data_IF_136085803856
#
_entry.id   IF_136085803856
#
_cell.length_a   1.000
_cell.length_b   1.000
_cell.length_c   1.000
_cell.angle_alpha   90.00
_cell.angle_beta   90.00
_cell.angle_gamma   90.00
#
_symmetry.space_group_name_H-M   'P 1'
#
loop_
_entity.id
_entity.type
_entity.pdbx_description
1 polymer ?
#
# COMPACT_ATOMS: atom_id res chain seq x y z
N UNK A 1 53.37 -86.44 -2.90
CA UNK A 1 52.87 -86.90 -1.95
C UNK A 1 52.17 -86.57 -1.01
N UNK A 2 51.35 -85.99 -0.46
CA UNK A 2 50.90 -86.11 0.67
C UNK A 2 49.88 -86.65 1.01
N UNK A 3 50.50 -87.40 2.65
CA UNK A 3 49.33 -88.26 3.20
C UNK A 3 47.85 -87.64 3.39
N UNK A 4 47.06 -88.05 3.10
CA UNK A 4 45.48 -87.90 4.23
C UNK A 4 45.88 -88.60 5.12
N UNK A 5 44.96 -88.31 6.43
CA UNK A 5 45.24 -88.60 7.54
C UNK A 5 43.61 -89.46 7.76
N UNK A 6 43.38 -90.78 7.25
CA UNK A 6 42.40 -91.44 7.38
C UNK A 6 41.80 -91.29 8.78
N UNK A 7 40.60 -89.72 8.73
CA UNK A 7 40.00 -89.96 9.82
C UNK A 7 39.34 -91.32 10.83
N UNK A 8 39.83 -91.70 12.22
CA UNK A 8 39.11 -92.73 12.84
C UNK A 8 38.01 -92.10 13.64
N UNK A 9 37.04 -92.53 12.70
CA UNK A 9 35.40 -92.99 13.57
C UNK A 9 35.78 -92.90 14.72
N UNK A 10 35.32 -91.91 16.18
CA UNK A 10 35.09 -92.67 17.24
C UNK A 10 34.14 -93.24 17.50
N UNK A 11 34.68 -94.08 18.57
CA UNK A 11 33.62 -95.30 19.18
C UNK A 11 31.87 -94.49 19.35
N UNK A 12 31.16 -94.53 19.48
CA UNK A 12 29.86 -94.10 19.02
C UNK A 12 28.68 -94.61 18.97
N UNK A 13 27.22 -94.36 18.83
CA UNK A 13 26.41 -94.53 18.45
C UNK A 13 25.94 -93.86 17.11
N UNK A 14 25.74 -94.45 15.64
CA UNK A 14 25.81 -93.88 14.71
C UNK A 14 24.76 -94.23 13.72
N UNK A 15 24.40 -93.74 12.76
CA UNK A 15 22.94 -93.89 11.48
C UNK A 15 23.72 -95.72 11.16
N UNK A 16 22.59 -96.99 11.21
CA UNK A 16 22.87 -97.80 10.69
C UNK A 16 22.99 -97.96 9.10
N UNK A 17 24.57 -97.81 8.33
CA UNK A 17 24.40 -97.75 6.79
C UNK A 17 23.53 -99.20 6.48
N UNK A 18 22.97 -100.10 6.83
CA UNK A 18 22.02 -101.01 6.57
C UNK A 18 20.56 -100.87 6.72
N UNK A 19 20.09 -100.05 8.16
CA UNK A 19 18.91 -99.41 8.06
C UNK A 19 18.83 -97.59 8.43
N UNK A 20 18.16 -96.65 7.60
CA UNK A 20 18.47 -95.68 7.78
C UNK A 20 17.58 -95.28 9.27
N UNK A 21 16.45 -95.94 9.85
CA UNK A 21 16.12 -95.88 10.87
C UNK A 21 16.31 -96.24 12.40
N UNK A 22 17.51 -96.77 12.45
CA UNK A 22 17.77 -97.43 13.67
C UNK A 22 20.00 -96.73 13.81
N UNK A 23 19.71 -96.89 15.12
CA UNK A 23 21.43 -96.63 15.22
C UNK A 23 21.90 -97.54 15.65
N UNK A 24 23.27 -97.72 15.12
CA UNK A 24 23.84 -98.75 15.46
C UNK A 24 25.24 -98.54 16.03
N UNK A 25 25.82 -99.68 17.18
CA UNK A 25 27.17 -98.90 18.00
C UNK A 25 28.19 -99.28 17.06
N UNK A 26 29.17 -98.49 16.56
CA UNK A 26 30.43 -98.34 16.32
C UNK A 26 31.40 -98.52 17.38
N UNK A 27 33.10 -99.17 17.19
CA UNK A 27 33.37 -99.58 18.30
C UNK A 27 34.59 -98.77 18.22
N UNK A 28 35.08 -98.40 17.01
CA UNK A 28 36.99 -97.79 16.37
C UNK A 28 37.12 -98.50 15.53
N UNK A 29 36.96 -99.64 15.57
CA UNK A 29 37.70 -100.96 14.56
C UNK A 29 36.40 -101.02 13.40
N UNK A 30 34.87 -101.21 14.33
CA UNK A 30 34.01 -102.09 13.39
C UNK A 30 32.48 -101.63 13.67
N UNK A 31 31.66 -101.94 12.86
CA UNK A 31 30.23 -102.29 13.63
C UNK A 31 29.87 -103.29 14.24
N UNK A 32 29.15 -102.88 15.63
CA UNK A 32 28.63 -104.07 16.26
C UNK A 32 27.20 -104.42 16.20
N UNK A 33 26.79 -105.52 16.83
CA UNK A 33 25.32 -106.03 16.80
C UNK A 33 24.73 -105.27 17.52
N UNK A 34 25.12 -103.97 18.76
CA UNK A 34 24.23 -103.60 19.22
C UNK A 34 23.29 -102.60 18.67
N UNK A 35 22.29 -102.38 18.40
CA UNK A 35 21.07 -101.31 17.44
C UNK A 35 20.36 -101.04 18.51
N UNK A 36 19.75 -100.07 18.11
CA UNK A 36 18.73 -98.85 19.35
C UNK A 36 17.80 -98.23 18.04
N UNK A 37 16.71 -97.77 18.62
CA UNK A 37 15.95 -97.25 17.96
C UNK A 37 16.50 -95.51 17.81
N UNK A 38 16.01 -95.02 16.72
CA UNK A 38 16.90 -93.72 16.24
C UNK A 38 15.60 -92.69 16.93
N UNK A 39 15.99 -91.94 17.60
CA UNK A 39 15.36 -90.87 18.76
C UNK A 39 14.68 -90.17 17.64
N UNK A 40 12.76 -90.37 17.70
CA UNK A 40 11.66 -89.93 16.89
C UNK A 40 11.67 -88.20 17.17
N UNK A 41 12.08 -87.40 16.04
CA UNK A 41 12.17 -85.71 16.77
C UNK A 41 10.73 -85.59 16.85
N UNK A 42 10.98 -85.17 18.30
CA UNK A 42 9.80 -84.68 18.96
C UNK A 42 9.01 -83.45 18.08
N UNK A 43 7.81 -83.55 18.44
CA UNK A 43 6.71 -82.55 17.64
C UNK A 43 7.26 -81.36 18.13
N UNK A 44 7.40 -80.70 17.21
CA UNK A 44 7.39 -79.08 16.97
C UNK A 44 6.48 -78.45 17.77
N UNK A 45 6.30 -78.00 18.66
CA UNK A 45 5.59 -76.87 19.53
C UNK A 45 4.70 -76.04 18.50
N UNK A 46 3.05 -76.60 18.35
CA UNK A 46 2.06 -75.80 17.87
C UNK A 46 2.52 -73.73 17.56
N UNK A 47 2.61 -73.32 16.80
CA UNK A 47 2.65 -71.75 17.10
C UNK A 47 1.68 -71.38 17.73
N UNK A 48 1.92 -70.69 18.95
CA UNK A 48 1.00 -70.30 19.89
C UNK A 48 0.42 -68.61 18.76
N UNK A 49 -0.93 -68.68 19.53
CA UNK A 49 -1.79 -67.52 18.72
C UNK A 49 -1.12 -66.46 18.74
N UNK A 50 -0.68 -65.69 17.55
CA UNK A 50 -0.37 -64.59 17.15
C UNK A 50 -1.54 -63.89 18.01
N UNK A 51 -0.77 -62.50 18.93
CA UNK A 51 -1.94 -61.45 19.92
C UNK A 51 -2.63 -60.49 18.80
N UNK A 52 -4.07 -60.53 18.76
CA UNK A 52 -5.09 -59.59 18.76
C UNK A 52 -4.07 -58.73 18.41
N UNK A 53 -4.30 -57.33 17.38
CA UNK A 53 -3.71 -56.35 17.41
C UNK A 53 -4.11 -55.50 18.07
N UNK A 54 -3.14 -54.87 19.12
CA UNK A 54 -3.47 -53.72 20.42
C UNK A 54 -4.14 -52.90 19.49
N UNK A 55 -5.51 -52.22 20.76
CA UNK A 55 -5.98 -51.25 19.64
C UNK A 55 -4.85 -49.86 19.33
N UNK A 56 -4.66 -49.76 17.85
CA UNK A 56 -4.11 -48.75 17.51
C UNK A 56 -4.53 -47.75 18.35
N UNK A 57 -3.10 -46.87 18.93
CA UNK A 57 -3.45 -45.69 20.21
C UNK A 57 -4.90 -44.86 19.39
N UNK A 58 -5.40 -44.13 20.07
CA UNK A 58 -6.78 -43.06 19.67
C UNK A 58 -5.64 -42.05 19.99
N UNK A 59 -6.03 -41.34 18.50
CA UNK A 59 -5.02 -40.22 17.98
C UNK A 59 -5.03 -39.69 19.37
N UNK A 60 -3.43 -39.22 20.16
CA UNK A 60 -3.15 -38.51 21.00
C UNK A 60 -3.78 -36.99 20.30
N UNK A 61 -4.71 -36.58 20.93
CA UNK A 61 -5.09 -35.22 20.53
C UNK A 61 -4.26 -34.11 20.52
N UNK A 62 -4.18 -34.00 18.74
CA UNK A 62 -3.32 -33.09 18.30
C UNK A 62 -3.15 -31.84 19.23
N UNK A 63 -1.76 -31.63 19.38
CA UNK A 63 -1.83 -30.38 20.87
C UNK A 63 -2.97 -29.60 20.99
N UNK A 64 -3.83 -29.94 21.53
CA UNK A 64 -4.86 -28.53 21.19
C UNK A 64 -4.17 -27.20 21.23
N UNK A 65 -3.94 -27.16 19.60
CA UNK A 65 -3.52 -26.06 19.62
C UNK A 65 -4.09 -25.05 20.02
N UNK A 66 -2.96 -24.52 21.06
CA UNK A 66 -3.71 -23.70 22.18
C UNK A 66 -3.48 -22.20 21.58
N UNK A 67 -4.87 -22.15 20.89
CA UNK A 67 -5.71 -21.18 20.53
C UNK A 67 -6.39 -20.67 22.05
N UNK A 68 -5.60 -20.56 23.10
CA UNK A 68 -5.75 -19.72 24.15
C UNK A 68 -5.72 -18.38 23.14
N UNK A 69 -6.84 -17.70 22.39
CA UNK A 69 -6.92 -16.67 22.11
C UNK A 69 -7.40 -16.01 23.69
N UNK A 70 -6.43 -14.85 23.49
CA UNK A 70 -6.82 -14.42 25.10
C UNK A 70 -8.48 -13.36 24.96
N UNK A 71 -9.29 -14.26 26.06
CA UNK A 71 -10.39 -14.02 25.52
C UNK A 71 -10.41 -12.63 25.79
N UNK A 72 -10.02 -12.19 25.16
CA UNK A 72 -10.68 -10.33 25.19
C UNK A 72 -12.06 -10.27 24.44
N UNK A 73 -13.06 -10.28 25.17
CA UNK A 73 -14.18 -10.47 25.37
C UNK A 73 -14.22 -8.40 24.53
N UNK A 74 -13.84 -8.56 22.99
CA UNK A 74 -14.48 -7.40 22.22
C UNK A 74 -14.35 -7.77 20.67
N UNK A 75 -15.16 -8.44 20.51
CA UNK A 75 -15.83 -8.79 19.34
C UNK A 75 -14.55 -7.74 17.40
N UNK A 76 -13.86 -8.40 16.89
CA UNK A 76 -13.48 -8.22 15.06
C UNK A 76 -12.55 -9.12 15.19
N UNK A 77 -12.23 -10.34 14.39
CA UNK A 77 -10.92 -11.09 14.19
C UNK A 77 -10.49 -10.37 12.94
N UNK A 78 -9.09 -9.76 13.83
CA UNK A 78 -7.71 -9.74 12.79
C UNK A 78 -7.31 -10.78 12.46
N UNK A 79 -7.27 -11.50 10.88
CA UNK A 79 -6.92 -12.28 10.49
C UNK A 79 -5.43 -12.45 11.10
N UNK A 80 -4.78 -13.65 11.61
CA UNK A 80 -3.76 -13.46 12.09
C UNK A 80 -3.03 -14.05 10.79
N UNK A 81 -1.91 -13.26 9.83
CA UNK A 81 -0.83 -14.05 9.17
C UNK A 81 0.43 -14.43 9.86
N UNK A 82 0.63 -15.91 10.65
CA UNK A 82 1.57 -16.36 11.07
C UNK A 82 2.78 -16.79 10.20
N UNK A 83 3.48 -15.62 10.09
CA UNK A 83 5.00 -16.28 9.15
C UNK A 83 5.66 -16.92 9.68
N UNK A 84 6.34 -18.49 9.16
CA UNK A 84 7.12 -19.54 9.49
C UNK A 84 8.61 -18.23 10.04
N UNK A 85 9.12 -18.17 10.69
CA UNK A 85 10.40 -17.81 11.08
C UNK A 85 10.83 -18.94 11.50
N UNK A 86 12.66 -18.77 11.03
CA UNK A 86 13.21 -20.25 10.86
C UNK A 86 13.47 -20.09 12.88
N UNK A 87 13.21 -19.78 13.52
CA UNK A 87 13.46 -20.20 14.75
C UNK A 87 12.78 -21.33 15.46
N UNK A 88 13.01 -22.61 16.39
CA UNK A 88 12.45 -23.62 16.86
C UNK A 88 11.40 -23.04 17.63
N UNK A 89 10.21 -23.22 17.58
CA UNK A 89 8.62 -22.39 18.37
C UNK A 89 8.33 -21.13 18.40
N UNK A 90 9.16 -20.27 17.90
CA UNK A 90 8.82 -18.94 18.16
C UNK A 90 7.62 -18.66 16.29
N UNK A 91 6.43 -18.22 16.85
CA UNK A 91 5.67 -17.68 15.84
C UNK A 91 5.19 -16.06 15.92
N UNK A 92 6.03 -15.63 15.36
CA UNK A 92 5.85 -14.18 15.39
C UNK A 92 4.52 -13.59 14.42
N UNK A 93 3.55 -13.49 15.78
CA UNK A 93 2.23 -13.00 15.34
C UNK A 93 2.65 -11.62 14.58
N UNK A 94 2.79 -11.30 13.02
CA UNK A 94 2.39 -10.27 12.99
C UNK A 94 1.22 -9.52 12.41
N UNK A 95 0.95 -8.35 12.92
CA UNK A 95 -0.42 -7.80 13.11
C UNK A 95 -0.79 -7.70 11.51
N UNK A 96 -1.78 -8.01 11.09
CA UNK A 96 -2.28 -8.23 9.79
C UNK A 96 -2.88 -6.88 9.42
N UNK A 97 -3.37 -5.73 10.35
CA UNK A 97 -4.07 -5.17 10.63
C UNK A 97 -3.18 -3.65 10.37
N UNK A 98 -2.71 -3.37 9.05
CA UNK A 98 -1.20 -1.67 9.13
C UNK A 98 -2.16 -0.77 8.63
N UNK A 99 -3.51 -1.06 8.25
CA UNK A 99 -4.31 0.25 7.31
C UNK A 99 -5.15 0.86 8.70
N UNK A 100 -4.96 2.04 8.80
CA UNK A 100 -5.92 3.04 9.92
C UNK A 100 -6.69 3.91 8.77
N UNK A 101 -7.48 4.55 9.03
CA UNK A 101 -8.57 5.47 8.86
C UNK A 101 -7.90 6.71 9.05
N UNK A 102 -6.99 7.17 9.88
CA UNK A 102 -6.51 7.88 10.45
C UNK A 102 -4.98 8.02 9.17
N UNK A 103 -4.35 7.33 8.52
CA UNK A 103 -3.70 7.52 7.74
C UNK A 103 -4.28 7.78 6.44
N UNK A 104 -5.57 7.42 5.97
CA UNK A 104 -6.33 7.90 5.00
C UNK A 104 -6.56 9.23 4.90
N UNK A 105 -6.61 9.68 6.01
CA UNK A 105 -7.10 11.51 5.82
C UNK A 105 -5.75 11.68 5.78
N UNK A 106 -4.52 11.64 6.00
CA UNK A 106 -3.64 12.02 5.97
C UNK A 106 -3.18 11.90 4.40
N UNK A 107 -3.24 10.79 4.07
CA UNK A 107 -3.40 10.68 2.02
C UNK A 107 -4.10 11.55 1.61
N UNK A 108 -5.50 11.92 2.05
CA UNK A 108 -6.68 12.77 1.65
C UNK A 108 -6.38 14.27 1.88
N UNK A 109 -5.13 14.77 2.63
CA UNK A 109 -4.67 16.41 3.03
C UNK A 109 -4.26 17.08 2.05
N UNK A 110 -3.61 16.58 0.59
CA UNK A 110 -3.95 17.82 -0.63
C UNK A 110 -4.99 18.38 -0.88
N UNK A 111 -5.98 17.60 -0.42
CA UNK A 111 -7.42 17.91 -1.25
C UNK A 111 -8.08 19.05 0.10
N UNK A 112 -7.74 18.63 1.45
CA UNK A 112 -8.34 19.75 2.82
C UNK A 112 -7.15 20.74 1.88
N UNK A 113 -5.54 20.89 1.98
CA UNK A 113 -5.04 21.49 1.84
C UNK A 113 -5.89 22.78 0.96
N UNK A 114 -6.10 22.05 -0.52
CA UNK A 114 -6.52 22.32 -1.71
C UNK A 114 -7.97 23.65 -0.99
N UNK A 115 -8.83 22.87 -0.75
CA UNK A 115 -10.29 23.60 -0.05
C UNK A 115 -9.67 24.74 1.08
N UNK A 116 -8.68 24.55 2.09
CA UNK A 116 -8.33 25.74 2.39
C UNK A 116 -7.54 27.02 1.75
N UNK A 117 -6.81 26.75 1.32
CA UNK A 117 -6.38 27.66 0.05
C UNK A 117 -7.51 28.21 -0.81
N UNK A 118 -8.02 27.67 -1.13
CA UNK A 118 -9.52 28.12 -1.67
C UNK A 118 -10.12 28.88 -1.18
N UNK A 119 -10.54 28.42 0.36
CA UNK A 119 -11.02 28.90 0.88
C UNK A 119 -10.51 30.33 1.36
N UNK A 120 -8.99 30.84 1.89
CA UNK A 120 -8.06 31.20 2.30
C UNK A 120 -8.67 32.68 1.16
N UNK A 121 -8.08 32.35 -0.15
CA UNK A 121 -8.29 33.31 -1.47
C UNK A 121 -9.76 34.15 -1.68
N UNK A 122 -10.50 33.36 -1.23
CA UNK A 122 -11.92 33.96 -1.08
C UNK A 122 -12.07 34.95 0.26
N UNK A 123 -11.60 34.60 1.02
CA UNK A 123 -11.31 35.22 2.66
C UNK A 123 -10.66 36.50 2.36
N UNK A 124 -9.33 36.56 1.90
CA UNK A 124 -8.21 37.45 0.90
C UNK A 124 -9.60 38.67 0.37
N UNK A 125 -9.94 37.81 -0.79
CA UNK A 125 -10.67 38.94 -1.78
C UNK A 125 -11.84 40.05 -1.05
N UNK A 126 -12.56 39.07 0.22
CA UNK A 126 -13.77 39.65 0.84
C UNK A 126 -13.62 41.04 1.55
N UNK A 127 -12.22 40.00 2.75
CA UNK A 127 -11.83 41.08 4.03
C UNK A 127 -10.19 41.41 3.89
N UNK A 128 -9.57 41.47 2.77
CA UNK A 128 -8.39 41.53 2.76
C UNK A 128 -7.08 40.86 3.59
N UNK A 129 -6.12 41.21 3.26
CA UNK A 129 -4.79 40.13 4.50
C UNK A 129 -5.22 40.68 5.63
N UNK A 130 -5.56 39.16 6.11
CA UNK A 130 -6.03 39.74 7.97
C UNK A 130 -5.44 37.89 8.86
N UNK A 131 -4.61 38.53 9.91
CA UNK A 131 -4.17 37.43 10.57
C UNK A 131 -4.80 35.97 10.91
N UNK A 132 -6.33 35.77 11.12
CA UNK A 132 -7.01 34.62 11.28
C UNK A 132 -7.13 33.65 9.59
N UNK A 133 -6.80 34.39 8.58
CA UNK A 133 -6.36 33.72 7.30
C UNK A 133 -5.27 32.81 7.19
N UNK A 134 -4.37 33.01 8.25
CA UNK A 134 -3.69 31.97 8.93
C UNK A 134 -3.98 30.87 9.23
N UNK A 135 -4.95 31.24 9.99
CA UNK A 135 -5.19 29.95 10.88
C UNK A 135 -6.21 28.72 9.88
N UNK A 136 -6.64 29.61 9.18
CA UNK A 136 -7.04 28.34 8.05
C UNK A 136 -6.22 28.26 7.52
N UNK A 137 -4.98 28.37 6.84
CA UNK A 137 -3.96 27.98 5.90
C UNK A 137 -2.99 26.86 6.67
N UNK A 138 -2.88 27.13 7.83
CA UNK A 138 -1.94 26.10 8.82
C UNK A 138 -3.10 24.65 9.50
N UNK A 139 -4.84 24.87 9.21
CA UNK A 139 -5.53 24.16 9.59
C UNK A 139 -5.25 22.52 8.81
N UNK A 140 -4.97 22.11 7.76
CA UNK A 140 -4.17 21.09 7.42
C UNK A 140 -3.44 20.78 7.28
N UNK A 141 -2.51 21.37 7.97
CA UNK A 141 -1.05 20.88 8.71
C UNK A 141 -1.17 20.28 10.23
N UNK A 142 -2.27 20.88 11.20
CA UNK A 142 -2.68 20.81 12.16
C UNK A 142 -3.47 19.41 12.04
N UNK A 143 -3.86 19.46 11.20
CA UNK A 143 -4.96 18.04 10.88
C UNK A 143 -3.94 17.11 10.95
N UNK A 144 -3.28 17.20 9.57
CA UNK A 144 -1.43 15.94 9.64
C UNK A 144 -1.14 15.56 10.83
N UNK A 145 -0.75 16.62 11.54
CA UNK A 145 -0.40 16.15 12.94
C UNK A 145 -0.75 15.70 14.11
N UNK A 146 -2.59 16.07 14.29
CA UNK A 146 -3.37 15.03 14.95
C UNK A 146 -3.38 13.70 14.58
N UNK A 147 -3.54 13.75 12.99
CA UNK A 147 -4.35 12.23 12.83
C UNK A 147 -3.02 11.69 12.33
N UNK A 148 -1.59 12.01 12.77
CA UNK A 148 -0.50 10.84 12.31
C UNK A 148 -0.35 10.45 14.13
N UNK A 149 -0.56 11.46 15.07
CA UNK A 149 -0.61 11.36 16.76
C UNK A 149 -1.59 10.10 16.69
N UNK A 150 -3.12 9.55 16.23
CA UNK A 150 -3.31 8.58 15.91
C UNK A 150 -3.77 7.47 15.56
N UNK A 151 -2.12 7.65 14.21
CA UNK A 151 -2.01 6.12 13.77
C UNK A 151 -0.95 5.61 14.60
N UNK A 152 -0.56 6.07 15.03
CA UNK A 152 0.75 5.81 15.70
C UNK A 152 0.44 5.10 16.83
N UNK A 153 -0.73 6.09 17.85
CA UNK A 153 -1.10 5.11 18.76
C UNK A 153 -2.07 3.74 18.42
N UNK A 154 -2.89 3.86 17.20
CA UNK A 154 -3.77 2.78 16.85
C UNK A 154 -2.96 1.51 16.80
N UNK A 155 -1.71 2.14 15.54
CA UNK A 155 -0.53 0.83 15.61
C UNK A 155 -0.06 0.26 16.79
N UNK A 156 0.73 1.16 18.02
CA UNK A 156 0.80 0.79 18.96
C UNK A 156 -0.76 -0.19 19.63
N UNK A 157 -1.57 0.02 19.76
CA UNK A 157 -2.87 -0.96 20.07
C UNK A 157 -3.03 -2.19 19.48
N UNK A 158 -2.55 -2.26 18.26
CA UNK A 158 -2.60 -3.37 17.18
C UNK A 158 -1.07 -4.23 17.45
N UNK A 159 -0.69 -3.96 18.25
CA UNK A 159 0.57 -4.95 18.68
C UNK A 159 1.95 -4.46 17.60
N UNK A 160 2.22 -3.51 16.87
CA UNK A 160 3.03 -2.72 16.10
C UNK A 160 4.01 -2.33 17.58
N UNK A 161 5.00 -2.81 17.51
CA UNK A 161 6.49 -2.92 18.36
C UNK A 161 7.81 -1.26 18.15
N UNK A 162 7.57 -1.60 16.71
CA UNK A 162 8.34 -0.57 15.97
C UNK A 162 7.34 0.24 15.24
N UNK A 163 7.17 1.74 15.27
CA UNK A 163 6.45 2.17 14.74
C UNK A 163 6.93 3.92 14.06
N UNK A 164 6.64 4.38 13.34
CA UNK A 164 7.12 5.77 12.98
C UNK A 164 7.21 6.55 14.23
N UNK A 165 7.79 7.19 14.47
CA UNK A 165 7.60 8.30 15.35
C UNK A 165 6.58 9.53 14.62
N UNK A 166 5.47 9.68 15.80
CA UNK A 166 4.81 11.00 15.42
C UNK A 166 5.58 12.32 14.98
N UNK A 167 6.63 12.88 15.23
CA UNK A 167 7.77 14.15 15.35
C UNK A 167 7.76 13.96 13.93
N UNK A 168 7.67 13.04 13.15
CA UNK A 168 8.22 13.15 11.12
C UNK A 168 7.32 13.52 10.51
N UNK A 169 6.30 14.20 11.17
CA UNK A 169 4.82 14.67 10.80
C UNK A 169 5.36 16.13 10.67
N UNK A 170 5.81 16.64 11.61
CA UNK A 170 6.31 18.21 12.03
C UNK A 170 6.96 18.33 10.72
N UNK A 171 7.63 17.77 9.95
CA UNK A 171 7.96 18.42 8.55
C UNK A 171 7.32 18.33 7.49
N UNK A 172 5.70 17.67 7.86
CA UNK A 172 4.78 17.79 6.85
C UNK A 172 4.34 15.98 7.04
N UNK A 173 2.98 15.75 6.16
CA UNK A 173 2.50 14.29 5.77
C UNK A 173 3.21 13.55 4.99
N UNK A 174 3.95 14.32 3.38
CA UNK A 174 4.62 13.31 2.62
C UNK A 174 6.05 12.13 3.71
N UNK A 175 6.91 13.31 4.55
CA UNK A 175 7.49 12.73 5.43
C UNK A 175 7.12 11.78 5.93
N UNK A 176 6.31 11.88 7.03
CA UNK A 176 5.64 11.09 7.94
C UNK A 176 5.25 9.35 7.06
N UNK A 177 4.16 10.17 6.01
CA UNK A 177 3.79 8.69 5.36
C UNK A 177 4.97 7.51 4.82
N UNK A 178 6.30 8.25 4.45
CA UNK A 178 7.33 7.55 3.99
C UNK A 178 7.97 6.88 5.38
N UNK A 179 8.30 7.47 5.97
CA UNK A 179 8.92 7.16 7.38
C UNK A 179 7.58 5.78 7.59
N UNK A 180 6.61 6.32 7.90
CA UNK A 180 5.61 4.68 8.11
C UNK A 180 5.71 3.57 7.10
N UNK A 181 5.89 4.13 5.94
CA UNK A 181 6.15 3.06 4.96
C UNK A 181 7.16 2.31 4.67
N UNK A 182 7.90 2.83 5.41
CA UNK A 182 9.82 2.41 5.57
C UNK A 182 9.07 1.40 6.44
N UNK A 183 9.10 1.79 8.04
CA UNK A 183 8.80 0.90 9.27
C UNK A 183 8.00 -0.59 9.18
N UNK A 184 6.50 0.01 8.34
CA UNK A 184 5.82 -0.94 7.59
C UNK A 184 5.98 -2.00 6.83
N UNK A 185 6.76 -1.72 5.94
CA UNK A 185 7.49 -2.54 4.78
C UNK A 185 8.01 -3.53 5.36
N UNK A 186 9.18 -3.27 5.82
CA UNK A 186 10.35 -4.15 7.05
C UNK A 186 9.51 -5.57 7.55
N UNK A 187 8.02 -5.11 8.35
CA UNK A 187 7.73 -6.34 8.80
C UNK A 187 6.38 -6.93 8.21
N UNK A 188 5.71 -6.30 7.54
CA UNK A 188 4.37 -6.91 7.05
C UNK A 188 5.00 -6.91 5.25
N UNK A 189 5.80 -6.83 4.81
CA UNK A 189 5.57 -6.93 3.17
C UNK A 189 4.72 -5.64 2.41
N UNK A 190 3.86 -4.91 2.99
CA UNK A 190 2.63 -4.55 2.51
C UNK A 190 2.76 -3.14 3.58
N UNK A 191 2.12 -2.01 3.15
CA UNK A 191 2.31 -1.00 4.06
C UNK A 191 2.37 0.78 3.33
N UNK A 192 2.59 0.77 1.78
CA UNK A 192 2.65 1.94 1.11
C UNK A 192 1.96 2.48 0.68
N UNK A 193 0.74 1.82 0.60
CA UNK A 193 -0.64 2.10 0.08
C UNK A 193 -0.70 4.04 0.00
N UNK A 194 -0.85 3.99 1.13
CA UNK A 194 -1.24 5.68 2.17
C UNK A 194 -0.40 6.63 1.23
N UNK A 195 0.79 6.02 1.42
CA UNK A 195 2.25 7.64 0.88
C UNK A 195 1.84 7.35 -0.83
N UNK A 196 1.59 6.26 -1.52
CA UNK A 196 1.17 6.78 -2.98
C UNK A 196 -0.26 7.56 -3.31
N UNK A 197 -0.80 6.97 -2.49
CA UNK A 197 -2.29 7.69 -2.66
C UNK A 197 -1.72 9.09 -2.34
N UNK A 198 -0.90 9.68 -1.50
CA UNK A 198 -0.91 11.03 -0.97
C UNK A 198 -0.39 11.51 -2.34
N UNK A 199 0.55 11.02 -3.25
CA UNK A 199 1.76 11.72 -4.11
C UNK A 199 0.75 11.88 -5.23
N UNK A 200 -0.24 10.92 -5.36
CA UNK A 200 -1.08 10.73 -6.89
C UNK A 200 -2.36 12.18 -6.59
N UNK A 201 -2.62 12.22 -5.42
CA UNK A 201 -3.73 13.19 -4.83
C UNK A 201 -2.98 14.92 -4.82
N UNK A 202 -1.35 14.58 -4.59
CA UNK A 202 -1.00 16.30 -5.04
C UNK A 202 -1.26 16.12 -6.23
N UNK A 203 -0.65 15.56 -7.33
CA UNK A 203 -0.98 15.40 -8.69
C UNK A 203 -2.18 15.56 -9.10
N UNK A 204 -3.46 15.17 -8.80
CA UNK A 204 -4.80 15.51 -8.73
C UNK A 204 -5.16 16.86 -8.39
N UNK A 205 -4.57 17.39 -7.18
CA UNK A 205 -4.83 18.68 -6.58
C UNK A 205 -4.04 20.09 -7.30
N UNK A 206 -2.76 19.30 -7.93
CA UNK A 206 -2.37 20.36 -8.53
C UNK A 206 -3.03 20.68 -9.51
N UNK A 207 -3.38 19.72 -10.19
CA UNK A 207 -3.91 19.80 -11.95
C UNK A 207 -5.46 20.20 -11.36
N UNK A 208 -6.13 20.25 -10.65
CA UNK A 208 -7.24 21.02 -9.79
C UNK A 208 -6.95 22.74 -10.21
N UNK A 209 -6.04 23.01 -9.49
CA UNK A 209 -5.43 23.91 -9.00
C UNK A 209 -4.94 24.92 -10.41
N UNK A 210 -4.66 24.45 -11.34
CA UNK A 210 -4.46 24.66 -12.58
C UNK A 210 -5.65 24.92 -13.42
N UNK A 211 -6.32 23.75 -13.55
CA UNK A 211 -7.73 24.08 -14.12
C UNK A 211 -8.67 25.04 -13.43
N UNK A 212 -8.70 25.72 -11.96
CA UNK A 212 -9.43 26.30 -11.68
C UNK A 212 -8.53 28.06 -11.98
N UNK A 213 -7.78 27.91 -12.16
CA UNK A 213 -6.43 29.25 -12.39
C UNK A 213 -7.19 29.71 -13.67
N UNK A 214 -6.79 28.82 -14.71
CA UNK A 214 -7.18 28.98 -16.36
C UNK A 214 -8.67 29.44 -16.36
N UNK A 215 -9.99 28.41 -15.19
CA UNK A 215 -11.39 28.84 -15.52
C UNK A 215 -11.05 30.15 -14.76
N UNK A 216 -10.66 30.76 -13.86
CA UNK A 216 -10.91 31.96 -13.74
C UNK A 216 -10.45 33.21 -14.24
N UNK A 217 -8.88 33.01 -15.47
CA UNK A 217 -9.22 33.84 -16.22
C UNK A 217 -9.79 33.85 -17.29
N UNK A 218 -10.36 32.54 -17.95
CA UNK A 218 -11.50 32.84 -19.07
C UNK A 218 -12.52 33.11 -18.57
N UNK A 219 -13.04 33.32 -17.50
CA UNK A 219 -14.12 34.14 -16.79
C UNK A 219 -14.04 35.80 -16.57
N UNK A 220 -12.41 36.25 -16.34
CA UNK A 220 -12.09 37.58 -15.90
C UNK A 220 -11.68 37.96 -16.44
N UNK A 221 -11.10 37.45 -17.55
CA UNK A 221 -10.64 38.38 -18.87
C UNK A 221 -11.69 38.93 -19.63
N UNK A 222 -12.68 37.98 -20.32
CA UNK A 222 -14.23 39.01 -20.78
C UNK A 222 -14.33 39.76 -20.06
N UNK A 223 -14.64 39.84 -18.76
CA UNK A 223 -15.52 40.72 -17.61
C UNK A 223 -14.50 41.90 -17.82
N UNK A 224 -13.42 42.05 -18.17
CA UNK A 224 -12.83 42.95 -17.81
C UNK A 224 -12.60 43.81 -18.96
N UNK A 225 -12.90 43.09 -20.23
CA UNK A 225 -12.74 44.08 -21.39
C UNK A 225 -13.75 44.27 -22.23
N UNK A 226 -14.63 43.49 -21.38
CA UNK A 226 -16.36 44.32 -21.79
C UNK A 226 -16.37 45.56 -21.39
N UNK A 227 -16.45 45.39 -19.85
CA UNK A 227 -16.44 46.87 -18.85
C UNK A 227 -15.74 47.84 -20.10
N UNK A 228 -14.52 47.73 -20.13
CA UNK A 228 -13.71 48.79 -20.79
C UNK A 228 -14.23 49.74 -22.02
N UNK A 229 -14.23 48.32 -23.13
CA UNK A 229 -15.47 48.65 -24.29
C UNK A 229 -16.70 49.03 -24.26
N UNK A 230 -17.43 48.55 -23.29
CA UNK A 230 -18.55 49.33 -23.07
C UNK A 230 -18.61 50.71 -23.02
N UNK A 231 -17.41 51.28 -21.76
CA UNK A 231 -17.26 52.61 -21.37
C UNK A 231 -16.61 53.12 -22.51
N UNK A 232 -15.50 52.65 -23.36
CA UNK A 232 -15.06 53.96 -24.46
C UNK A 232 -15.90 54.05 -25.41
N UNK A 233 -16.48 53.00 -25.70
CA UNK A 233 -17.48 53.22 -26.79
C UNK A 233 -19.03 54.18 -26.43
N UNK A 234 -19.03 54.33 -25.27
CA UNK A 234 -20.31 55.61 -24.41
C UNK A 234 -19.73 56.78 -24.65
N UNK A 235 -18.46 56.95 -24.51
CA UNK A 235 -17.15 58.00 -24.51
C UNK A 235 -17.57 58.34 -25.66
N UNK A 236 -17.32 57.82 -26.74
CA UNK A 236 -16.93 58.48 -28.17
C UNK A 236 -18.57 58.40 -29.02
N UNK A 237 -19.51 58.07 -28.57
CA UNK A 237 -20.90 57.92 -29.09
C UNK A 237 -21.28 59.00 -28.65
N UNK A 238 -20.55 60.25 -27.50
CA UNK A 238 -20.84 61.40 -27.54
C UNK A 238 -21.00 62.19 -28.68
N UNK A 239 -20.03 62.02 -29.28
CA UNK A 239 -20.44 63.21 -30.66
C UNK A 239 -21.23 62.76 -31.30
N UNK A 240 -22.00 62.08 -31.33
CA UNK A 240 -23.43 61.84 -32.43
C UNK A 240 -23.17 60.70 -33.15
N UNK A 241 -22.15 59.89 -33.25
CA UNK A 241 -21.96 58.66 -34.10
C UNK A 241 -21.61 57.89 -32.86
N UNK A 242 -22.55 56.17 -33.49
CA UNK A 242 -22.39 55.12 -33.27
C UNK A 242 -21.28 54.55 -33.18
N UNK A 243 -20.35 53.96 -32.09
CA UNK A 243 -19.21 53.50 -32.13
C UNK A 243 -19.41 52.38 -31.79
N UNK A 244 -18.53 50.97 -31.86
CA UNK A 244 -18.33 49.51 -31.67
C UNK A 244 -16.60 49.40 -31.06
N UNK A 245 -16.71 48.84 -30.09
CA UNK A 245 -15.03 48.84 -29.44
C UNK A 245 -15.32 47.48 -29.52
N UNK A 246 -13.71 46.32 -29.68
CA UNK A 246 -13.69 45.46 -30.10
C UNK A 246 -11.69 45.66 -29.01
N UNK A 247 -11.62 45.15 -28.16
CA UNK A 247 -9.99 44.88 -27.53
C UNK A 247 -10.00 43.46 -27.44
N UNK A 248 -10.65 42.29 -27.76
CA UNK A 248 -10.29 41.06 -27.94
C UNK A 248 -10.10 40.04 -26.62
N UNK A 249 -9.25 39.38 -26.41
CA UNK A 249 -8.52 38.54 -25.42
C UNK A 249 -7.20 38.93 -25.34
N UNK A 250 -6.62 39.93 -24.39
CA UNK A 250 -5.27 40.14 -24.18
C UNK A 250 -4.54 39.02 -23.02
N UNK A 251 -3.39 39.01 -23.89
CA UNK A 251 -2.17 37.62 -23.66
C UNK A 251 -2.26 37.89 -21.60
N UNK A 252 -1.91 39.32 -21.43
CA UNK A 252 -1.98 39.37 -20.30
C UNK A 252 -2.81 40.99 -19.64
N UNK A 253 -3.00 40.66 -18.54
CA UNK A 253 -4.18 42.15 -17.96
C UNK A 253 -3.65 42.10 -16.66
N UNK A 254 -2.60 43.27 -16.70
CA UNK A 254 -1.48 43.87 -15.20
C UNK A 254 -2.03 44.80 -15.31
N UNK A 255 -1.40 45.86 -14.34
CA UNK A 255 -1.50 46.93 -13.95
C UNK A 255 0.26 47.38 -15.08
N UNK A 256 0.09 48.39 -15.67
CA UNK A 256 1.16 48.75 -16.97
C UNK A 256 0.88 48.07 -18.20
N UNK A 257 -0.48 47.15 -18.25
CA UNK A 257 -0.60 46.50 -19.48
C UNK A 257 -0.85 47.57 -20.95
N UNK A 258 -0.67 47.69 -22.08
CA UNK A 258 -0.94 48.11 -22.75
C UNK A 258 -2.08 46.91 -24.25
N UNK A 259 -3.24 47.52 -24.31
CA UNK A 259 -4.05 46.51 -25.50
C UNK A 259 -4.50 47.64 -26.57
N UNK A 260 -4.30 46.56 -27.69
CA UNK A 260 -5.31 47.06 -29.23
C UNK A 260 -6.12 46.55 -29.26
N UNK A 261 -7.22 47.62 -29.06
CA UNK A 261 -8.41 47.87 -29.69
C UNK A 261 -8.94 48.43 -31.00
N UNK A 262 -9.50 47.49 -31.59
CA UNK A 262 -10.44 47.60 -32.90
C UNK A 262 -11.72 48.66 -32.93
N UNK A 263 -11.78 49.78 -33.53
CA UNK A 263 -12.91 50.91 -33.15
C UNK A 263 -13.61 50.70 -34.58
N UNK A 264 -15.19 50.40 -34.80
CA UNK A 264 -15.50 50.69 -35.74
C UNK A 264 -16.89 51.22 -35.77
N UNK A 265 -16.92 52.64 -36.56
CA UNK A 265 -17.90 53.10 -36.47
C UNK A 265 -19.40 52.75 -37.31
N UNK A 266 -20.82 53.49 -37.02
CA UNK A 266 -21.74 53.34 -37.74
C UNK A 266 -21.71 53.49 -38.91
N UNK A 267 -20.81 54.39 -40.09
CA UNK A 267 -20.89 54.37 -41.66
C UNK A 267 -19.65 52.96 -41.64
N UNK A 268 -19.33 52.23 -41.02
CA UNK A 268 -18.29 51.18 -41.35
C UNK A 268 -17.02 51.67 -41.28
N UNK A 269 -16.35 53.12 -41.44
CA UNK A 269 -15.32 52.91 -41.16
C UNK A 269 -14.45 52.07 -39.73
N UNK A 270 -13.32 51.64 -39.94
CA UNK A 270 -12.47 51.12 -38.69
C UNK A 270 -11.26 51.84 -38.67
N UNK A 271 -11.65 51.58 -37.29
CA UNK A 271 -9.85 52.25 -36.64
C UNK A 271 -9.52 51.20 -35.94
N UNK A 272 -8.36 51.76 -35.14
CA UNK A 272 -7.32 51.50 -34.11
C UNK A 272 -7.05 52.34 -33.15
N UNK A 273 -7.20 52.28 -31.72
CA UNK A 273 -6.92 52.65 -30.33
C UNK A 273 -6.03 51.85 -29.71
N UNK A 274 -5.40 52.51 -28.48
CA UNK A 274 -4.41 51.69 -27.86
C UNK A 274 -5.07 52.32 -26.01
N UNK A 275 -5.39 50.97 -25.69
CA UNK A 275 -5.92 51.57 -23.84
C UNK A 275 -4.60 51.04 -23.29
N UNK A 276 -4.18 51.75 -22.17
CA UNK A 276 -3.44 51.29 -20.57
C UNK A 276 -4.30 51.20 -19.74
N UNK A 277 -4.07 49.71 -19.08
CA UNK A 277 -4.56 49.28 -17.74
C UNK A 277 -3.59 49.96 -16.93
N UNK A 278 -4.49 51.39 -16.15
CA UNK A 278 -3.72 51.98 -14.85
C UNK A 278 -3.95 51.44 -13.67
N UNK A 279 -5.16 50.92 -13.27
CA UNK A 279 -5.34 50.09 -12.31
C UNK A 279 -6.61 48.69 -12.50
N UNK A 280 -6.45 47.74 -11.76
CA UNK A 280 -7.57 46.90 -11.87
C UNK A 280 -8.88 46.76 -11.97
N UNK A 281 -9.31 47.78 -11.19
CA UNK A 281 -10.35 48.30 -10.41
C UNK A 281 -11.06 49.26 -11.32
N UNK A 282 -11.06 49.99 -11.56
CA UNK A 282 -11.51 50.87 -12.18
C UNK A 282 -10.64 52.17 -13.41
N UNK A 283 -9.19 51.66 -13.66
CA UNK A 283 -8.03 52.77 -14.13
C UNK A 283 -7.81 52.19 -15.69
N UNK A 284 -8.21 52.99 -16.50
CA UNK A 284 -7.51 53.01 -17.97
C UNK A 284 -7.33 54.21 -18.75
N UNK A 285 -6.58 54.48 -19.35
CA UNK A 285 -6.15 55.59 -20.00
C UNK A 285 -6.16 55.09 -21.56
N UNK A 286 -6.51 55.90 -22.32
CA UNK A 286 -6.63 55.45 -23.61
C UNK A 286 -6.21 56.96 -25.06
N UNK A 287 -5.86 56.46 -26.26
CA UNK A 287 -5.20 57.23 -27.05
C UNK A 287 -6.13 58.03 -28.08
N UNK A 288 -6.26 58.50 -28.84
CA UNK A 288 -6.90 58.86 -29.60
C UNK A 288 -7.33 58.54 -31.07
N UNK A 289 -8.73 57.91 -30.94
CA UNK A 289 -8.66 56.58 -32.35
C UNK A 289 -8.38 57.24 -33.58
N UNK A 290 -7.22 56.09 -33.67
CA UNK A 290 -6.85 56.48 -35.52
C UNK A 290 -7.33 55.34 -36.24
N UNK A 291 -8.30 56.45 -36.89
CA UNK A 291 -9.38 55.69 -38.07
C UNK A 291 -8.44 55.69 -39.81
N UNK A 292 -8.66 54.09 -40.35
CA UNK A 292 -7.90 54.11 -41.74
C UNK A 292 -9.44 54.72 -42.31
N UNK A 293 -8.82 55.04 -43.16
CA UNK A 293 -9.81 55.78 -44.40
C UNK A 293 -9.31 54.92 -44.95
N UNK A 294 -10.38 54.28 -45.88
CA UNK A 294 -10.44 53.18 -47.02
C UNK A 294 -10.43 53.86 -48.06
N UNK A 295 -9.23 53.90 -48.54
CA UNK A 295 -8.83 53.78 -49.86
C UNK A 295 -9.34 53.21 -51.13
#
# INVERSE_FOLDING_TARGET
MTDVPTAVVPAGWHVDPSSPTRMRWWTGEGWSEHTAPLPEPEPEPEPEPEPEPEPEPEPEPEPELGFGWPRHESNRPALVVARRVDTPGGWDILPSRWSSISVWIIAFSPFIAFAAAAAALVLITLYGWTWWILAVLLLPYLVTIVFAVRDVRRLRIWGHHDVARASWSLLGAPVYLIARAVVTRKHAGIGSAPAWVWFLNVLIAAAACVLLAFSLRASFVPLVTGNIEESIAWELSVGGTEHTVDCGTPERILPGATLDCAVTDDTGAAGTLEVRIDNLTDGFSYSQPVMSTAG
#
